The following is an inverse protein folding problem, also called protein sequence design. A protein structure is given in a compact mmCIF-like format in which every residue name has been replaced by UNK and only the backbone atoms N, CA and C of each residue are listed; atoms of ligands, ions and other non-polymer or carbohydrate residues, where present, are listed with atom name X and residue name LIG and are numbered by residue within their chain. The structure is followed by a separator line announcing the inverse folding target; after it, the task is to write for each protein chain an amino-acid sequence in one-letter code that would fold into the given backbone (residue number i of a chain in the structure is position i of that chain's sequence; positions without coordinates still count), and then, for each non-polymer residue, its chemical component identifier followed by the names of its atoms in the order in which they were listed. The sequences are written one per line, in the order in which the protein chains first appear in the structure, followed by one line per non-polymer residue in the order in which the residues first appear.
data_IF_054157025915
#
_entry.id   IF_054157025915
#
_cell.length_a   1.000
_cell.length_b   1.000
_cell.length_c   1.000
_cell.angle_alpha   90.00
_cell.angle_beta   90.00
_cell.angle_gamma   90.00
#
_symmetry.space_group_name_H-M   'P 1'
#
loop_
_entity.id
_entity.type
_entity.pdbx_description
1 polymer ?
#
# COMPACT_ATOMS: atom_id res chain seq x y z
N UNK A 1 -37.23 43.14 11.24
CA UNK A 1 -35.95 42.87 12.16
C UNK A 1 -36.10 41.79 12.62
N UNK A 2 -34.53 41.49 12.57
CA UNK A 2 -33.52 40.26 12.55
C UNK A 2 -33.92 39.76 13.93
N UNK A 3 -34.01 38.80 14.14
CA UNK A 3 -34.08 37.51 15.79
C UNK A 3 -33.47 36.59 15.74
N UNK A 4 -32.99 36.08 16.61
CA UNK A 4 -32.86 34.74 16.88
C UNK A 4 -33.74 33.86 17.66
N UNK A 5 -33.98 32.60 17.31
CA UNK A 5 -35.14 31.66 17.67
C UNK A 5 -34.54 30.66 18.49
N UNK A 6 -34.60 30.07 19.46
CA UNK A 6 -34.40 29.28 19.93
C UNK A 6 -35.94 27.51 20.56
N UNK A 7 -35.95 26.47 19.49
CA UNK A 7 -36.92 25.92 19.72
C UNK A 7 -36.20 24.71 20.20
N UNK A 8 -36.98 24.31 21.29
CA UNK A 8 -36.82 22.86 22.22
C UNK A 8 -37.49 21.98 21.53
N UNK A 9 -36.82 21.09 20.57
CA UNK A 9 -37.15 19.48 19.89
C UNK A 9 -37.70 18.73 21.19
N UNK A 10 -38.18 17.70 20.92
CA UNK A 10 -38.87 16.32 21.99
C UNK A 10 -37.60 15.47 22.05
N UNK A 11 -36.88 15.30 21.13
CA UNK A 11 -35.38 14.56 21.35
C UNK A 11 -34.59 15.04 22.27
N UNK A 12 -33.61 14.21 22.67
CA UNK A 12 -32.74 14.33 23.80
C UNK A 12 -31.14 13.56 23.08
N UNK A 13 -30.37 14.31 23.42
CA UNK A 13 -28.98 13.69 23.38
C UNK A 13 -28.12 13.94 24.69
N UNK A 14 -27.11 13.25 25.23
CA UNK A 14 -26.51 12.85 26.04
C UNK A 14 -26.30 14.36 27.33
N UNK A 15 -26.80 15.62 26.81
CA UNK A 15 -26.07 16.91 27.33
C UNK A 15 -28.06 17.31 28.00
N UNK A 16 -29.25 16.47 27.43
CA UNK A 16 -30.26 17.09 27.95
C UNK A 16 -31.20 16.73 26.76
N UNK A 17 -32.08 17.98 26.34
CA UNK A 17 -32.87 18.49 25.24
C UNK A 17 -32.18 18.72 23.76
N UNK A 18 -32.52 18.54 22.82
CA UNK A 18 -32.10 19.02 22.00
C UNK A 18 -32.66 20.20 21.16
N UNK A 19 -32.16 21.10 21.05
CA UNK A 19 -32.43 22.56 20.20
C UNK A 19 -32.90 22.86 18.50
N UNK A 20 -33.42 23.65 18.64
CA UNK A 20 -33.14 24.14 16.87
C UNK A 20 -32.89 25.46 16.87
N UNK A 21 -31.60 25.79 16.06
CA UNK A 21 -31.40 27.13 16.56
C UNK A 21 -32.04 27.86 14.91
N UNK A 22 -32.82 28.86 15.19
CA UNK A 22 -32.94 29.69 14.05
C UNK A 22 -32.55 31.05 13.79
N UNK A 23 -32.18 31.28 12.78
CA UNK A 23 -31.27 32.77 12.79
C UNK A 23 -32.39 33.64 11.49
N UNK A 24 -32.63 34.35 12.25
CA UNK A 24 -34.36 35.15 11.39
C UNK A 24 -33.40 36.55 11.02
N UNK A 25 -33.15 36.59 9.75
CA UNK A 25 -32.68 37.70 8.81
C UNK A 25 -33.30 37.77 8.03
N UNK A 26 -34.37 38.92 7.63
CA UNK A 26 -35.20 38.79 6.59
C UNK A 26 -34.52 40.13 5.48
N UNK A 27 -34.51 40.08 4.04
CA UNK A 27 -34.25 41.12 3.26
C UNK A 27 -34.18 42.15 3.38
N UNK A 28 -35.18 43.01 3.53
CA UNK A 28 -35.67 44.11 3.80
C UNK A 28 -35.25 44.52 4.82
N UNK A 29 -34.55 44.31 5.88
CA UNK A 29 -34.04 44.77 7.51
C UNK A 29 -32.84 45.49 7.05
N UNK A 30 -32.78 46.68 8.09
CA UNK A 30 -31.62 47.78 7.84
C UNK A 30 -29.95 46.71 7.75
N UNK A 31 -29.05 46.93 7.09
CA UNK A 31 -28.03 46.55 6.70
C UNK A 31 -27.26 46.39 8.24
N UNK A 32 -27.55 47.59 9.27
CA UNK A 32 -26.41 47.34 10.43
C UNK A 32 -27.16 46.29 11.39
N UNK A 33 -28.39 46.18 11.37
CA UNK A 33 -29.02 45.09 11.89
C UNK A 33 -28.81 43.73 11.14
N UNK A 34 -28.94 43.44 9.89
CA UNK A 34 -28.25 42.18 9.58
C UNK A 34 -26.65 41.79 10.16
N UNK A 35 -25.74 42.89 10.24
CA UNK A 35 -24.39 42.65 10.29
C UNK A 35 -24.60 42.55 12.11
N UNK A 36 -24.64 42.92 12.77
CA UNK A 36 -25.16 42.58 13.99
C UNK A 36 -25.54 41.51 14.18
N UNK A 37 -26.60 40.88 14.24
CA UNK A 37 -27.09 39.68 14.17
C UNK A 37 -26.16 38.81 13.11
N UNK A 38 -25.56 39.02 12.28
CA UNK A 38 -24.80 38.10 11.96
C UNK A 38 -23.27 37.69 12.73
N UNK A 39 -22.84 38.80 13.20
CA UNK A 39 -21.38 39.05 13.61
C UNK A 39 -21.44 38.27 15.41
N UNK A 40 -22.78 38.25 16.28
CA UNK A 40 -22.95 37.47 16.95
C UNK A 40 -23.81 36.62 17.53
N UNK A 41 -23.93 36.16 16.29
CA UNK A 41 -24.39 34.61 16.07
C UNK A 41 -23.27 33.22 16.45
N UNK A 42 -22.44 33.60 16.79
CA UNK A 42 -21.13 32.51 16.69
C UNK A 42 -21.55 32.35 18.22
N UNK A 43 -21.30 33.73 18.67
CA UNK A 43 -21.00 33.99 19.92
C UNK A 43 -22.48 33.73 20.99
N UNK A 44 -23.61 33.61 20.38
CA UNK A 44 -24.64 33.69 20.82
C UNK A 44 -25.00 32.14 20.96
N UNK A 45 -24.86 30.97 20.01
CA UNK A 45 -24.08 29.34 19.93
C UNK A 45 -23.34 29.37 20.87
N UNK A 46 -22.30 29.47 21.27
CA UNK A 46 -21.12 29.42 22.65
C UNK A 46 -21.55 29.66 23.97
N UNK A 47 -22.41 30.70 23.71
CA UNK A 47 -23.11 30.89 25.46
C UNK A 47 -24.51 30.41 25.48
N UNK A 48 -25.22 29.95 24.13
CA UNK A 48 -26.26 28.91 24.60
C UNK A 48 -25.70 26.88 25.04
N UNK A 49 -24.44 26.53 24.26
CA UNK A 49 -23.97 25.83 24.55
C UNK A 49 -24.02 24.90 23.33
N UNK A 50 -23.30 24.59 22.32
CA UNK A 50 -23.31 24.54 20.80
C UNK A 50 -23.52 22.92 21.33
N UNK A 51 -23.23 21.95 22.26
CA UNK A 51 -23.78 20.35 22.49
C UNK A 51 -25.11 20.27 22.22
N UNK A 52 -26.07 21.02 22.93
CA UNK A 52 -27.32 20.96 22.61
C UNK A 52 -27.76 21.45 21.65
N UNK A 53 -27.59 22.19 20.59
CA UNK A 53 -28.04 22.51 19.77
C UNK A 53 -27.61 21.44 18.48
N UNK A 54 -29.00 20.84 17.74
CA UNK A 54 -28.84 19.77 17.01
C UNK A 54 -28.67 19.94 15.24
N UNK A 55 -29.82 21.29 15.17
CA UNK A 55 -29.87 21.56 13.73
C UNK A 55 -30.04 23.40 14.18
N UNK A 56 -29.73 23.86 12.79
CA UNK A 56 -29.02 25.13 12.92
C UNK A 56 -29.90 26.13 11.41
N UNK A 57 -30.92 26.70 11.16
CA UNK A 57 -31.81 26.97 10.27
C UNK A 57 -31.29 28.68 10.06
N UNK A 58 -30.65 29.09 9.04
CA UNK A 58 -30.87 30.20 8.53
C UNK A 58 -31.72 30.53 7.80
N UNK A 59 -32.89 31.25 7.82
CA UNK A 59 -33.58 31.96 7.04
C UNK A 59 -34.08 33.81 6.78
N UNK A 60 -34.75 33.85 6.10
CA UNK A 60 -34.48 35.50 4.93
C UNK A 60 -35.86 35.38 4.91
N UNK A 61 -36.92 34.47 4.20
CA UNK A 61 -38.36 34.13 4.06
C UNK A 61 -38.84 33.41 5.07
N UNK A 62 -40.09 33.46 5.10
CA UNK A 62 -41.15 32.97 6.38
C UNK A 62 -41.29 31.42 5.87
N UNK A 63 -41.28 31.09 4.57
CA UNK A 63 -41.22 29.74 3.81
C UNK A 63 -39.98 28.88 4.70
N UNK A 64 -38.82 29.92 4.63
CA UNK A 64 -37.28 28.61 5.24
C UNK A 64 -37.52 28.51 6.82
N UNK A 65 -38.45 29.00 7.59
CA UNK A 65 -38.13 28.87 8.67
C UNK A 65 -39.62 28.30 9.13
N UNK A 66 -40.21 28.16 8.74
CA UNK A 66 -41.71 27.32 8.32
C UNK A 66 -41.52 25.80 8.72
N UNK A 67 -42.31 25.19 9.51
CA UNK A 67 -41.94 23.64 9.60
C UNK A 67 -41.79 22.99 8.13
N UNK A 68 -42.61 23.06 7.17
CA UNK A 68 -42.04 22.58 5.99
C UNK A 68 -40.40 23.03 5.60
N UNK A 69 -40.56 24.30 6.09
CA UNK A 69 -38.92 24.71 5.48
C UNK A 69 -37.90 23.98 5.81
N UNK A 70 -38.03 23.71 7.74
CA UNK A 70 -36.98 22.69 8.29
C UNK A 70 -37.65 21.27 7.54
N UNK A 71 -38.46 20.70 7.27
CA UNK A 71 -38.38 19.73 6.92
C UNK A 71 -37.24 19.49 5.78
N UNK A 72 -37.42 20.75 4.24
CA UNK A 72 -36.87 20.39 3.79
C UNK A 72 -35.38 20.92 3.65
N UNK A 73 -34.73 21.10 4.92
CA UNK A 73 -33.58 21.45 5.19
C UNK A 73 -32.87 19.91 5.73
N UNK A 74 -34.10 19.26 6.80
CA UNK A 74 -33.65 18.17 6.87
C UNK A 74 -33.40 16.86 6.12
N UNK A 75 -34.54 17.10 4.72
CA UNK A 75 -34.02 16.25 3.52
C UNK A 75 -32.74 16.62 2.67
N UNK A 76 -32.54 18.25 2.62
CA UNK A 76 -31.37 18.64 2.09
C UNK A 76 -29.60 18.41 2.36
N UNK A 77 -29.93 18.07 3.66
CA UNK A 77 -29.02 17.98 4.53
C UNK A 77 -28.69 16.17 4.32
N UNK A 78 -29.55 15.49 4.23
CA UNK A 78 -29.33 13.85 3.91
C UNK A 78 -29.02 13.71 2.35
N UNK A 79 -29.50 14.56 1.47
CA UNK A 79 -28.96 14.35 0.41
C UNK A 79 -27.68 14.34 -0.10
N UNK A 80 -27.46 13.53 -1.03
CA UNK A 80 -26.02 13.18 -1.97
C UNK A 80 -25.47 14.74 -2.04
N UNK A 81 -24.21 15.18 -1.54
CA UNK A 81 -23.34 16.09 -1.44
C UNK A 81 -23.45 16.21 -2.88
N UNK A 82 -23.04 17.30 -3.45
CA UNK A 82 -22.82 17.63 -5.03
C UNK A 82 -21.14 17.68 -5.18
N UNK A 83 -20.89 16.60 -5.93
CA UNK A 83 -19.46 16.46 -6.46
C UNK A 83 -19.62 16.71 -8.01
N UNK A 84 -17.99 17.25 -7.84
CA UNK A 84 -17.41 17.87 -9.02
C UNK A 84 -17.36 16.37 -9.83
N UNK A 85 -17.15 16.44 -11.06
CA UNK A 85 -16.78 15.09 -12.20
C UNK A 85 -15.65 14.46 -11.19
N UNK A 86 -14.42 15.32 -11.73
CA UNK A 86 -12.89 14.89 -10.60
C UNK A 86 -13.20 14.15 -9.88
N UNK A 87 -14.15 14.56 -8.79
CA UNK A 87 -14.59 13.98 -7.47
C UNK A 87 -15.10 12.37 -7.91
N UNK A 88 -15.83 12.72 -8.69
CA UNK A 88 -16.72 11.12 -8.91
C UNK A 88 -15.76 10.16 -9.79
N UNK A 89 -14.76 10.54 -10.05
CA UNK A 89 -13.89 10.11 -10.78
C UNK A 89 -12.88 9.51 -9.52
N UNK A 90 -12.48 9.99 -8.79
CA UNK A 90 -11.78 9.48 -7.74
C UNK A 90 -12.05 8.78 -7.34
N UNK A 91 -13.53 9.38 -6.39
CA UNK A 91 -14.00 7.85 -5.75
C UNK A 91 -14.73 6.79 -6.32
N UNK A 92 -14.27 6.91 -7.87
CA UNK A 92 -14.77 5.21 -8.89
C UNK A 92 -13.06 4.57 -8.33
N UNK A 93 -12.15 5.28 -8.97
CA UNK A 93 -10.93 4.65 -8.82
C UNK A 93 -10.49 4.18 -7.46
N UNK A 94 -10.85 5.00 -5.94
CA UNK A 94 -10.62 4.49 -4.86
C UNK A 94 -11.77 2.63 -4.51
N UNK A 95 -12.77 3.12 -4.68
CA UNK A 95 -13.59 1.80 -5.18
C UNK A 95 -13.14 0.67 -5.63
N UNK A 96 -12.61 0.65 -7.09
CA UNK A 96 -11.29 -0.06 -7.77
C UNK A 96 -10.49 -0.53 -6.96
N UNK A 97 -9.91 -0.04 -6.51
CA UNK A 97 -8.83 -0.27 -5.90
C UNK A 97 -9.05 -1.16 -4.99
N UNK A 98 -9.99 -0.74 -4.02
CA UNK A 98 -9.95 -1.96 -2.78
C UNK A 98 -10.53 -2.99 -3.30
N UNK A 99 -10.98 -3.31 -4.33
CA UNK A 99 -11.32 -4.57 -5.28
C UNK A 99 -10.14 -5.25 -5.54
N UNK A 100 -9.53 -4.44 -6.29
CA UNK A 100 -8.18 -4.79 -6.94
C UNK A 100 -6.96 -5.08 -5.45
N UNK A 101 -7.27 -4.71 -4.39
CA UNK A 101 -6.57 -5.89 -2.97
C UNK A 101 -7.46 -7.16 -2.83
N UNK A 102 -8.41 -7.38 -3.06
CA UNK A 102 -9.21 -8.64 -2.59
C UNK A 102 -8.94 -9.97 -3.88
N UNK A 103 -8.69 -9.42 -4.70
CA UNK A 103 -7.79 -10.52 -5.77
C UNK A 103 -6.46 -11.12 -5.89
N UNK A 104 -7.10 -12.71 -6.09
CA UNK A 104 -6.20 -13.92 -5.43
C UNK A 104 -5.17 -13.58 -7.05
N UNK A 105 -5.12 -12.84 -7.54
CA UNK A 105 -4.20 -12.93 -8.93
C UNK A 105 -2.50 -12.74 -8.31
N UNK A 106 -1.96 -13.14 -7.68
CA UNK A 106 -0.75 -13.12 -7.03
C UNK A 106 0.10 -13.08 -8.21
N UNK A 107 0.02 -13.35 -9.06
CA UNK A 107 0.78 -13.42 -10.83
C UNK A 107 0.92 -12.07 -11.33
N UNK A 108 0.29 -11.21 -10.95
CA UNK A 108 0.46 -10.07 -11.38
C UNK A 108 1.31 -8.79 -10.94
N UNK A 109 1.53 -8.88 -9.65
CA UNK A 109 2.56 -8.17 -8.98
C UNK A 109 3.77 -7.75 -9.11
N UNK A 110 4.26 -8.82 -9.87
CA UNK A 110 5.57 -9.31 -10.40
C UNK A 110 5.57 -9.34 -11.19
N UNK A 111 6.71 -8.65 -12.30
CA UNK A 111 6.33 -8.68 -13.47
C UNK A 111 7.61 -10.23 -14.05
N UNK A 112 6.86 -10.82 -14.59
CA UNK A 112 7.45 -11.74 -15.17
C UNK A 112 8.88 -12.42 -15.58
N UNK A 113 9.35 -12.97 -14.59
CA UNK A 113 11.51 -13.07 -14.76
C UNK A 113 11.18 -13.76 -16.50
N UNK A 114 12.78 -13.45 -16.51
CA UNK A 114 13.69 -13.52 -17.82
C UNK A 114 13.95 -14.88 -17.25
N UNK A 115 13.59 -15.87 -18.21
CA UNK A 115 14.63 -16.91 -18.21
C UNK A 115 15.31 -18.03 -18.92
N UNK A 116 17.09 -17.42 -18.78
CA UNK A 116 17.64 -17.80 -19.12
C UNK A 116 17.69 -19.44 -19.40
N UNK A 117 18.02 -20.52 -20.44
CA UNK A 117 18.78 -21.80 -19.95
C UNK A 117 19.99 -21.89 -19.14
N UNK A 118 20.18 -22.76 -18.31
CA UNK A 118 21.29 -23.46 -18.02
C UNK A 118 22.28 -23.93 -19.19
N UNK A 119 23.04 -23.63 -19.44
CA UNK A 119 24.56 -24.60 -19.93
C UNK A 119 24.14 -26.43 -19.57
N UNK A 120 24.88 -26.75 -20.50
CA UNK A 120 25.06 -28.46 -19.99
C UNK A 120 25.80 -28.64 -18.58
N UNK A 121 27.19 -27.76 -18.64
CA UNK A 121 27.93 -27.63 -17.71
C UNK A 121 27.50 -27.02 -16.20
N UNK A 122 26.93 -26.38 -16.33
CA UNK A 122 25.65 -25.61 -15.40
C UNK A 122 24.92 -26.66 -15.04
N UNK A 123 24.01 -27.57 -15.57
CA UNK A 123 23.40 -28.20 -15.38
C UNK A 123 23.81 -29.23 -14.59
N UNK A 124 25.19 -30.17 -15.14
CA UNK A 124 26.13 -31.26 -14.43
C UNK A 124 26.33 -31.11 -13.26
N UNK A 125 26.84 -29.21 -13.09
CA UNK A 125 27.39 -28.79 -11.68
C UNK A 125 26.26 -28.75 -10.73
N UNK A 126 25.11 -28.84 -10.69
CA UNK A 126 24.01 -28.09 -9.97
C UNK A 126 23.50 -29.87 -9.91
N UNK A 127 23.83 -30.62 -10.86
CA UNK A 127 23.71 -32.10 -10.28
C UNK A 127 24.80 -32.26 -9.64
N UNK A 128 25.82 -32.55 -9.53
CA UNK A 128 26.91 -32.89 -8.48
C UNK A 128 26.96 -32.02 -7.66
N UNK A 129 26.22 -31.37 -7.19
CA UNK A 129 26.25 -30.40 -5.92
C UNK A 129 24.91 -30.95 -5.09
N UNK A 130 23.55 -31.18 -5.85
CA UNK A 130 22.54 -32.28 -5.55
C UNK A 130 23.14 -33.47 -4.57
N UNK A 131 23.99 -34.36 -5.63
CA UNK A 131 24.45 -35.22 -5.31
C UNK A 131 25.73 -35.38 -3.93
N UNK A 132 26.11 -34.04 -3.60
CA UNK A 132 27.29 -33.80 -2.21
C UNK A 132 28.35 -33.97 -2.83
N UNK A 133 28.69 -33.94 -4.32
CA UNK A 133 30.10 -33.61 -4.96
C UNK A 133 30.63 -32.62 -4.13
N UNK A 134 30.32 -31.68 -4.35
CA UNK A 134 30.40 -30.07 -3.92
C UNK A 134 29.41 -29.57 -3.25
N UNK A 135 29.81 -28.72 -2.37
CA UNK A 135 29.34 -27.45 -0.98
C UNK A 135 28.77 -26.24 -1.73
N UNK A 136 29.53 -26.01 -2.85
CA UNK A 136 29.47 -24.44 -2.94
C UNK A 136 29.65 -24.53 -4.65
N UNK A 137 28.40 -24.01 -5.65
CA UNK A 137 28.41 -23.02 -7.14
C UNK A 137 28.16 -22.04 -7.27
N UNK A 138 29.05 -21.60 -7.92
CA UNK A 138 29.09 -19.93 -8.64
C UNK A 138 28.34 -20.07 -9.72
N UNK A 139 27.04 -19.50 -10.43
CA UNK A 139 26.82 -19.07 -11.16
C UNK A 139 26.61 -17.87 -11.68
N UNK A 140 27.26 -17.59 -13.37
CA UNK A 140 27.36 -15.98 -14.32
C UNK A 140 26.16 -16.14 -15.43
N UNK A 141 26.01 -15.35 -15.61
CA UNK A 141 24.65 -14.63 -16.93
C UNK A 141 25.91 -14.71 -17.88
N UNK A 142 25.85 -14.62 -18.85
CA UNK A 142 25.86 -14.47 -20.09
C UNK A 142 25.21 -13.81 -21.17
N UNK A 143 25.76 -12.45 -20.92
CA UNK A 143 24.72 -10.86 -20.92
C UNK A 143 24.77 -11.46 -22.91
N UNK A 144 25.75 -12.03 -23.74
CA UNK A 144 25.56 -11.99 -24.86
C UNK A 144 24.99 -13.00 -25.64
N UNK A 145 25.02 -14.24 -24.97
CA UNK A 145 24.36 -15.59 -25.57
C UNK A 145 23.08 -15.82 -24.53
N UNK A 146 22.86 -15.14 -24.08
CA UNK A 146 21.49 -14.91 -22.52
C UNK A 146 21.55 -16.51 -21.99
N UNK A 147 22.89 -17.16 -22.00
CA UNK A 147 22.51 -18.13 -21.02
C UNK A 147 23.13 -18.23 -19.52
N UNK A 148 22.54 -19.46 -18.70
CA UNK A 148 23.53 -19.16 -17.27
C UNK A 148 24.91 -20.43 -17.24
N UNK A 149 25.97 -20.14 -16.94
CA UNK A 149 27.02 -20.45 -17.29
C UNK A 149 27.59 -20.63 -15.52
N UNK A 150 28.50 -22.20 -15.36
CA UNK A 150 29.30 -22.41 -14.04
C UNK A 150 30.46 -20.91 -14.20
N UNK A 151 30.50 -20.55 -13.13
CA UNK A 151 31.81 -19.47 -12.91
C UNK A 151 32.63 -20.35 -12.24
N UNK A 152 32.35 -21.10 -11.33
CA UNK A 152 33.41 -21.76 -9.92
C UNK A 152 32.23 -22.90 -9.32
N UNK A 153 33.16 -24.05 -8.83
CA UNK A 153 33.04 -24.98 -8.44
C UNK A 153 33.61 -25.49 -6.93
N UNK A 154 33.73 -25.51 -6.04
CA UNK A 154 34.81 -25.86 -5.03
C UNK A 154 33.85 -26.06 -4.00
N UNK A 155 34.67 -26.79 -2.44
CA UNK A 155 33.84 -27.47 -1.29
C UNK A 155 34.87 -26.17 -0.02
N UNK A 156 34.18 -25.46 -0.20
CA UNK A 156 34.59 -24.11 0.85
C UNK A 156 33.80 -24.08 2.11
N UNK A 157 34.65 -23.60 3.17
CA UNK A 157 33.87 -23.76 4.23
C UNK A 157 32.87 -22.47 5.04
N UNK A 158 32.29 -22.33 5.43
CA UNK A 158 31.43 -20.77 5.84
C UNK A 158 32.54 -19.53 5.94
N UNK A 159 34.04 -19.51 6.61
CA UNK A 159 34.29 -18.72 6.72
C UNK A 159 35.34 -18.12 5.34
N UNK A 160 34.81 -19.15 4.32
CA UNK A 160 35.85 -18.83 2.93
C UNK A 160 34.62 -18.40 2.36
N UNK A 161 33.25 -17.83 2.56
CA UNK A 161 32.24 -17.86 1.48
C UNK A 161 32.45 -16.05 0.88
N UNK A 162 33.02 -15.35 1.60
CA UNK A 162 33.18 -13.76 1.63
C UNK A 162 34.39 -14.10 0.91
N UNK A 163 35.28 -14.81 0.83
CA UNK A 163 36.06 -14.70 -0.40
C UNK A 163 36.35 -14.94 -1.97
N UNK A 164 34.92 -15.56 -2.00
CA UNK A 164 34.57 -16.31 -3.69
C UNK A 164 33.61 -15.61 -4.30
N UNK A 165 32.91 -14.24 -3.21
CA UNK A 165 32.33 -13.20 -3.39
C UNK A 165 32.90 -12.16 -4.29
N UNK A 166 32.63 -11.97 -5.92
CA UNK A 166 33.27 -11.32 -6.50
C UNK A 166 32.85 -9.79 -6.34
N UNK A 167 34.13 -8.95 -6.03
CA UNK A 167 34.11 -7.49 -5.88
C UNK A 167 33.18 -6.34 -7.13
N UNK A 168 32.99 -7.20 -8.28
CA UNK A 168 32.94 -6.14 -10.03
C UNK A 168 32.07 -6.22 -10.35
N UNK A 169 31.48 -7.66 -10.24
CA UNK A 169 30.32 -8.16 -11.61
C UNK A 169 29.81 -8.96 -10.11
N UNK A 170 27.83 -9.14 -10.39
CA UNK A 170 26.85 -9.79 -10.39
C UNK A 170 27.00 -11.51 -10.09
N UNK A 171 27.04 -12.48 -9.45
CA UNK A 171 26.94 -13.57 -9.64
C UNK A 171 25.95 -14.38 -8.57
N UNK A 172 25.37 -15.20 -9.07
CA UNK A 172 24.65 -16.15 -7.93
C UNK A 172 25.51 -17.57 -7.63
N UNK A 173 25.25 -17.93 -5.96
CA UNK A 173 25.71 -18.68 -5.51
C UNK A 173 24.28 -19.61 -4.85
N UNK A 174 25.09 -21.04 -4.75
CA UNK A 174 24.44 -22.29 -4.34
C UNK A 174 25.66 -22.29 -3.00
N UNK A 175 25.06 -22.26 -2.04
CA UNK A 175 26.08 -22.92 -0.85
C UNK A 175 25.52 -23.52 0.08
N UNK A 176 25.78 -25.13 0.23
CA UNK A 176 25.11 -26.54 1.14
C UNK A 176 25.82 -25.96 2.55
N UNK A 177 25.05 -25.54 3.37
CA UNK A 177 25.34 -24.86 4.86
C UNK A 177 24.74 -25.94 5.90
N UNK A 178 25.98 -26.43 6.40
CA UNK A 178 25.87 -27.53 7.43
C UNK A 178 25.71 -27.17 8.70
N UNK A 179 24.83 -26.98 9.39
CA UNK A 179 24.36 -26.33 10.91
C UNK A 179 23.92 -27.03 11.33
N UNK A 180 24.22 -27.22 13.05
CA UNK A 180 23.43 -27.72 14.45
C UNK A 180 22.41 -26.99 14.31
N UNK A 181 21.20 -27.06 14.46
CA UNK A 181 19.93 -26.74 15.03
C UNK A 181 19.08 -27.56 16.09
N UNK A 182 19.15 -26.91 17.36
CA UNK A 182 18.46 -27.55 18.25
C UNK A 182 19.03 -29.04 18.54
N UNK A 183 20.38 -29.13 18.40
CA UNK A 183 21.22 -30.02 18.40
C UNK A 183 20.75 -31.31 17.56
N UNK A 184 20.55 -30.74 16.28
CA UNK A 184 20.19 -31.95 15.07
C UNK A 184 21.09 -31.10 14.16
N UNK A 185 22.14 -32.07 13.60
CA UNK A 185 22.87 -31.93 12.30
C UNK A 185 21.88 -31.49 11.13
N UNK A 186 21.84 -29.95 10.31
CA UNK A 186 20.71 -30.02 9.52
C UNK A 186 21.81 -29.54 8.23
N UNK A 187 21.39 -29.61 6.92
CA UNK A 187 22.26 -29.46 5.59
C UNK A 187 20.97 -28.60 5.20
N UNK A 188 21.44 -27.29 5.30
CA UNK A 188 20.15 -26.44 4.68
C UNK A 188 21.13 -25.45 3.36
N UNK A 189 20.09 -25.71 2.07
CA UNK A 189 21.00 -25.17 0.64
C UNK A 189 20.12 -23.33 0.58
N UNK A 190 21.51 -22.78 0.65
CA UNK A 190 21.31 -21.40 0.47
C UNK A 190 21.52 -20.54 -0.61
N UNK A 191 20.65 -20.09 -1.51
CA UNK A 191 21.07 -18.99 -1.92
C UNK A 191 21.44 -17.87 -2.55
N UNK A 192 21.94 -17.01 -2.70
CA UNK A 192 22.54 -15.97 -2.84
C UNK A 192 22.85 -15.33 -3.59
N UNK A 193 22.61 -14.26 -3.72
CA UNK A 193 22.53 -13.17 -5.12
C UNK A 193 23.62 -12.56 -4.48
N UNK A 194 24.78 -12.17 -4.87
CA UNK A 194 25.69 -10.69 -4.93
C UNK A 194 25.78 -9.93 -5.94
N UNK A 195 25.25 -9.02 -5.70
CA UNK A 195 25.39 -7.83 -6.85
C UNK A 195 26.87 -6.72 -6.41
N UNK A 196 27.34 -6.03 -7.16
CA UNK A 196 28.64 -4.79 -6.28
C UNK A 196 27.89 -3.56 -6.70
N UNK A 197 26.21 -3.36 -6.40
CA UNK A 197 26.10 -1.94 -6.57
C UNK A 197 26.61 -1.18 -8.13
N UNK A 198 26.82 0.41 -8.27
CA UNK A 198 27.27 0.93 -9.37
C UNK A 198 28.09 -0.10 -9.81
N UNK A 199 29.44 -0.65 -9.56
CA UNK A 199 30.02 -1.25 -10.41
C UNK A 199 29.81 -1.99 -11.83
N UNK A 200 28.44 -3.19 -11.54
CA UNK A 200 27.80 -3.50 -12.56
C UNK A 200 27.22 -2.38 -13.23
N UNK A 201 27.18 -3.00 -14.55
CA UNK A 201 26.12 -1.61 -16.11
C UNK A 201 24.79 -2.12 -15.56
N UNK A 202 23.80 -1.11 -16.21
CA UNK A 202 21.85 -1.21 -15.44
C UNK A 202 21.40 -2.33 -15.97
N UNK A 203 21.93 -2.76 -17.29
CA UNK A 203 21.74 -3.85 -18.06
C UNK A 203 21.85 -5.30 -17.50
N UNK A 204 22.98 -5.19 -16.51
CA UNK A 204 23.43 -6.66 -15.86
C UNK A 204 22.76 -6.86 -14.92
N UNK A 205 22.66 -5.73 -13.78
CA UNK A 205 21.85 -5.63 -13.03
C UNK A 205 20.46 -6.10 -13.24
N UNK A 206 19.87 -5.27 -13.95
CA UNK A 206 18.32 -5.89 -14.46
C UNK A 206 18.45 -7.43 -14.93
N UNK A 207 19.16 -7.76 -15.98
CA UNK A 207 18.96 -9.19 -15.89
C UNK A 207 19.47 -10.19 -15.02
N UNK A 208 20.47 -9.86 -13.59
CA UNK A 208 20.64 -10.48 -12.61
C UNK A 208 18.93 -10.37 -11.61
N UNK A 209 18.61 -9.97 -11.69
CA UNK A 209 17.44 -9.05 -10.77
C UNK A 209 15.82 -10.18 -12.11
N UNK A 210 15.59 -9.71 -12.87
CA UNK A 210 14.98 -10.48 -13.42
C UNK A 210 15.10 -12.36 -14.01
N UNK A 211 15.84 -13.03 -14.01
CA UNK A 211 16.51 -14.06 -13.84
C UNK A 211 16.60 -14.96 -12.92
N UNK A 212 16.37 -14.03 -11.61
CA UNK A 212 16.43 -14.65 -10.36
C UNK A 212 15.40 -16.14 -9.66
N UNK A 213 14.01 -15.48 -10.31
CA UNK A 213 12.98 -16.20 -10.19
C UNK A 213 12.87 -17.46 -11.00
N UNK A 214 13.08 -17.16 -12.66
CA UNK A 214 12.76 -18.81 -13.09
C UNK A 214 14.36 -19.18 -12.86
N UNK A 215 15.04 -18.87 -12.34
CA UNK A 215 16.62 -19.53 -11.82
C UNK A 215 16.16 -20.71 -10.52
N UNK A 216 15.45 -19.96 -9.95
CA UNK A 216 15.31 -20.52 -8.72
C UNK A 216 14.13 -21.36 -9.07
N UNK A 217 13.10 -21.53 -9.58
CA UNK A 217 12.33 -22.34 -9.99
C UNK A 217 12.54 -23.73 -11.08
N UNK A 218 13.81 -23.49 -11.82
CA UNK A 218 14.42 -24.41 -12.59
C UNK A 218 15.42 -24.98 -11.37
N UNK A 219 16.06 -24.72 -10.20
CA UNK A 219 16.46 -25.25 -9.20
C UNK A 219 15.70 -26.11 -8.73
N UNK A 220 14.67 -25.70 -7.94
CA UNK A 220 13.76 -26.74 -7.44
C UNK A 220 12.99 -27.76 -8.33
N UNK A 221 13.05 -27.77 -9.88
CA UNK A 221 12.94 -28.92 -10.90
C UNK A 221 13.58 -29.57 -10.56
N UNK A 222 14.93 -29.08 -10.70
CA UNK A 222 15.99 -30.28 -10.69
C UNK A 222 16.27 -31.02 -9.22
N UNK A 223 15.70 -30.59 -8.23
CA UNK A 223 15.75 -31.44 -6.89
C UNK A 223 16.15 -30.62 -5.78
N UNK A 224 16.42 -29.14 -6.20
CA UNK A 224 17.09 -28.57 -4.89
C UNK A 224 16.34 -27.57 -3.81
N UNK A 225 16.06 -28.60 -2.84
CA UNK A 225 15.12 -27.71 -1.94
C UNK A 225 15.90 -26.32 -1.78
N UNK A 226 15.69 -24.93 -2.16
CA UNK A 226 16.20 -23.80 -1.33
C UNK A 226 15.27 -23.55 -0.36
N UNK A 227 16.04 -23.68 0.99
CA UNK A 227 15.00 -23.10 2.43
C UNK A 227 15.32 -21.61 2.68
N UNK A 228 16.43 -20.80 2.12
CA UNK A 228 16.27 -19.44 2.08
C UNK A 228 16.64 -18.57 0.52
N UNK A 229 14.96 -18.05 -0.01
CA UNK A 229 15.35 -17.21 -1.55
C UNK A 229 15.75 -16.02 -1.43
#
# INVERSE_FOLDING_TARGET
MPCYILYRLDTKNSMGYEWLFIAWSPDFAPVRQKMLYAATRATMKSEFGGGQIKDELFGTVQSDVSLRGYHKHVQAALAPAPLTMAEEELQFIKQNEVNAHINVETKSQTMQGVAFPLTAEAAEAVIAFRDGTYNYVQLSLDLTKEVVNVAETDNIRVANLISHVPKDNARYHLFKFSHTHEGDSIDSILFIYSMPGYKCSIKERMLYSSCKSPLCEQLTSNGIEIEKK
#
